data_IF_876635192043
#
_entry.id   IF_876635192043
#
_cell.length_a   1.000
_cell.length_b   1.000
_cell.length_c   1.000
_cell.angle_alpha   90.00
_cell.angle_beta   90.00
_cell.angle_gamma   90.00
#
_symmetry.space_group_name_H-M   'P 1'
#
loop_
_entity.id
_entity.type
_entity.pdbx_description
1 polymer ?
#
# COMPACT_ATOMS: atom_id res chain seq x y z
N UNK A 1 -13.78 16.06 1.29
CA UNK A 1 -13.19 14.88 2.19
C UNK A 1 -12.50 15.51 2.90
N UNK A 2 -12.35 15.04 4.35
CA UNK A 2 -11.54 15.80 5.34
C UNK A 2 -10.77 14.59 5.57
N UNK A 3 -9.28 14.37 5.89
CA UNK A 3 -8.52 13.56 6.40
C UNK A 3 -7.99 14.13 7.65
N UNK A 4 -8.22 15.37 8.12
CA UNK A 4 -7.45 16.29 9.23
C UNK A 4 -7.95 15.51 10.57
N UNK A 5 -7.00 15.50 10.97
CA UNK A 5 -7.25 14.55 12.36
C UNK A 5 -7.07 13.24 12.52
N UNK A 6 -7.27 12.85 11.54
CA UNK A 6 -7.42 11.14 11.25
C UNK A 6 -5.61 10.63 11.42
N UNK A 7 -5.59 9.68 12.03
CA UNK A 7 -4.13 9.24 12.37
C UNK A 7 -4.03 8.16 11.40
N UNK A 8 -2.94 8.01 10.54
CA UNK A 8 -2.74 7.36 9.53
C UNK A 8 -1.24 6.16 9.51
N UNK A 9 -1.19 5.21 9.70
CA UNK A 9 -0.08 4.52 9.80
C UNK A 9 -0.05 3.90 8.08
N UNK A 10 1.56 4.27 7.76
CA UNK A 10 1.48 3.98 6.31
C UNK A 10 2.75 3.21 6.33
N UNK A 11 2.35 2.00 5.64
CA UNK A 11 4.17 1.09 5.28
C UNK A 11 4.88 1.23 4.12
N UNK A 12 5.85 1.29 4.40
CA UNK A 12 7.04 1.48 2.92
C UNK A 12 7.07 2.47 3.06
N UNK A 13 6.98 3.57 3.89
CA UNK A 13 6.69 4.92 3.68
C UNK A 13 7.99 6.25 3.31
N UNK A 14 9.50 5.36 3.36
CA UNK A 14 10.52 6.01 2.85
C UNK A 14 10.56 6.67 1.59
N UNK A 15 9.78 5.75 0.74
CA UNK A 15 10.35 5.67 -0.68
C UNK A 15 8.82 5.95 -1.33
N UNK A 16 8.73 6.19 -3.14
CA UNK A 16 7.83 5.82 -3.45
C UNK A 16 5.86 6.24 -3.38
N UNK A 17 5.80 5.25 -3.78
CA UNK A 17 4.06 5.81 -3.46
C UNK A 17 4.02 5.83 -1.74
N UNK A 18 4.57 5.23 -0.91
CA UNK A 18 4.39 5.36 0.72
C UNK A 18 4.88 6.91 0.97
N UNK A 19 5.74 7.82 0.61
CA UNK A 19 6.39 8.39 0.79
C UNK A 19 5.28 10.01 0.50
N UNK A 20 4.81 9.51 -0.93
CA UNK A 20 4.05 10.44 -1.48
C UNK A 20 2.51 10.42 -0.75
N UNK A 21 1.97 9.41 -0.04
CA UNK A 21 0.85 9.42 0.99
C UNK A 21 1.30 10.17 2.11
N UNK A 22 2.69 10.00 2.78
CA UNK A 22 2.92 10.65 3.46
C UNK A 22 2.91 11.97 3.84
N UNK A 23 3.35 12.14 2.61
CA UNK A 23 3.34 13.94 2.79
C UNK A 23 1.89 14.61 2.29
N UNK A 24 1.27 13.71 1.05
CA UNK A 24 -0.23 14.33 0.70
C UNK A 24 -1.01 14.32 1.83
N UNK A 25 -1.13 13.47 3.29
CA UNK A 25 -1.79 13.24 3.68
C UNK A 25 -2.00 13.96 5.31
N UNK A 26 -0.32 14.10 5.09
CA UNK A 26 0.16 15.30 6.16
C UNK A 26 -0.17 17.00 6.14
N UNK A 27 -0.41 16.82 4.70
CA UNK A 27 -0.54 18.48 4.47
C UNK A 27 -1.91 18.37 4.69
N UNK A 28 -2.54 17.58 4.41
CA UNK A 28 -4.16 17.42 4.64
C UNK A 28 -4.78 17.06 5.65
N UNK A 29 -3.31 17.22 6.96
CA UNK A 29 -4.12 17.80 8.36
C UNK A 29 -4.18 16.39 8.89
N UNK A 30 -3.72 15.50 8.43
CA UNK A 30 -3.95 13.97 9.06
C UNK A 30 -2.35 13.73 10.11
N UNK A 31 -2.65 13.17 10.83
CA UNK A 31 -1.21 12.66 11.94
C UNK A 31 -0.49 11.53 10.94
N UNK A 32 0.74 11.96 10.49
CA UNK A 32 1.34 10.03 10.10
C UNK A 32 1.88 9.84 10.34
N UNK A 33 1.88 7.82 10.04
CA UNK A 33 3.01 7.07 11.25
C UNK A 33 3.83 6.42 9.94
N UNK A 34 5.05 6.98 9.68
CA UNK A 34 5.82 6.87 8.34
C UNK A 34 6.50 5.54 9.13
N UNK A 35 6.21 4.22 8.61
CA UNK A 35 6.66 2.84 8.99
C UNK A 35 7.61 2.32 7.58
N UNK A 36 8.62 2.44 7.59
CA UNK A 36 10.05 1.08 6.64
C UNK A 36 10.44 0.87 7.67
N UNK A 37 11.37 -0.18 6.54
CA UNK A 37 12.78 -0.90 6.67
C UNK A 37 14.43 0.59 6.41
N UNK A 38 13.83 1.39 5.83
CA UNK A 38 14.44 2.33 5.66
C UNK A 38 14.25 3.77 5.92
N UNK A 39 15.03 4.70 6.95
CA UNK A 39 14.86 5.49 7.17
C UNK A 39 13.47 6.51 6.52
N UNK A 40 12.44 7.05 7.50
CA UNK A 40 11.16 7.65 7.25
C UNK A 40 12.01 9.30 7.03
N UNK A 41 12.91 10.02 7.71
CA UNK A 41 12.91 11.31 8.32
C UNK A 41 12.87 12.51 6.73
N UNK A 42 13.29 11.62 6.07
CA UNK A 42 12.67 12.39 4.74
C UNK A 42 10.59 12.74 4.46
N UNK A 43 10.07 11.30 4.69
CA UNK A 43 8.84 11.48 4.63
C UNK A 43 8.04 11.85 6.48
N UNK A 44 8.76 12.06 6.90
CA UNK A 44 8.24 12.91 8.32
C UNK A 44 8.43 14.59 7.93
N UNK A 45 9.23 14.64 7.33
CA UNK A 45 9.43 16.48 7.07
C UNK A 45 8.35 16.77 5.95
N UNK A 46 8.59 15.98 5.37
CA UNK A 46 7.95 16.32 3.77
C UNK A 46 5.83 16.26 4.42
N UNK A 47 5.22 15.15 5.42
CA UNK A 47 4.51 15.21 5.86
C UNK A 47 4.05 16.13 7.12
N UNK A 48 5.01 17.21 7.72
CA UNK A 48 4.66 18.42 8.68
C UNK A 48 4.64 17.54 10.10
N UNK A 49 4.41 18.77 10.73
CA UNK A 49 4.66 18.90 12.25
C UNK A 49 4.11 17.45 13.15
N UNK A 50 3.09 17.16 12.68
CA UNK A 50 2.26 16.24 13.35
C UNK A 50 2.31 14.13 12.74
N UNK A 51 3.51 14.14 12.49
CA UNK A 51 4.36 13.34 11.73
C UNK A 51 5.38 12.27 12.68
N UNK A 52 6.05 11.32 12.42
CA UNK A 52 7.05 10.41 13.07
C UNK A 52 7.52 9.46 12.31
N UNK A 53 8.37 8.88 12.56
CA UNK A 53 9.06 7.43 11.58
C UNK A 53 9.48 6.34 12.63
N UNK A 54 9.62 5.14 11.86
CA UNK A 54 9.48 4.06 12.91
C UNK A 54 10.19 3.14 11.61
N UNK A 55 11.09 2.22 12.49
CA UNK A 55 11.62 1.25 11.50
C UNK A 55 10.51 0.16 11.71
N UNK A 56 10.44 -0.49 10.90
CA UNK A 56 8.99 -1.34 10.56
C UNK A 56 9.71 -2.35 9.37
N UNK A 57 9.74 -3.56 9.75
CA UNK A 57 9.84 -4.92 9.11
C UNK A 57 8.47 -5.67 9.53
N UNK A 58 7.54 -5.57 7.66
CA UNK A 58 6.23 -6.16 7.88
C UNK A 58 6.46 -7.55 7.98
N UNK A 59 7.46 -8.24 7.36
CA UNK A 59 7.54 -9.60 8.21
C UNK A 59 7.54 -10.10 8.91
N UNK A 60 7.84 -9.34 10.12
CA UNK A 60 8.04 -9.11 11.42
C UNK A 60 7.07 -8.97 12.51
N UNK A 61 5.96 -9.65 12.88
CA UNK A 61 5.03 -9.35 13.70
C UNK A 61 5.65 -8.44 14.90
N UNK A 62 6.45 -8.19 15.63
CA UNK A 62 6.59 -8.06 16.53
C UNK A 62 6.93 -6.40 16.30
N UNK A 63 7.85 -6.22 15.19
CA UNK A 63 7.97 -5.17 14.40
C UNK A 63 6.36 -4.08 14.13
N UNK A 64 6.01 -4.90 13.47
CA UNK A 64 4.06 -4.38 13.58
C UNK A 64 3.19 -4.07 14.58
N UNK A 65 3.63 -4.37 15.46
CA UNK A 65 2.66 -4.48 16.95
C UNK A 65 3.59 -3.49 17.32
N UNK A 66 4.99 -2.82 17.39
CA UNK A 66 5.28 -2.30 18.26
C UNK A 66 5.21 -0.67 17.50
N UNK A 67 4.90 -0.94 15.93
CA UNK A 67 4.77 0.53 15.21
C UNK A 67 2.98 1.01 15.65
N UNK A 68 2.01 0.17 16.03
CA UNK A 68 0.90 0.08 16.60
C UNK A 68 1.00 0.89 18.41
N UNK A 69 1.85 0.55 18.82
CA UNK A 69 2.06 0.63 20.28
C UNK A 69 2.13 1.99 20.15
N UNK A 70 3.76 2.67 19.53
CA UNK A 70 4.09 3.71 19.50
C UNK A 70 2.94 5.04 18.98
N UNK A 71 1.98 4.36 17.77
CA UNK A 71 1.16 5.33 17.20
C UNK A 71 0.03 5.63 18.76
N UNK A 72 -0.53 4.70 19.47
CA UNK A 72 -1.61 4.50 20.52
C UNK A 72 -0.52 5.14 21.34
N UNK A 73 0.65 5.32 21.84
CA UNK A 73 1.01 5.96 22.89
C UNK A 73 1.00 7.42 22.46
N UNK A 74 1.53 7.90 21.38
CA UNK A 74 1.80 9.50 20.44
C UNK A 74 -0.28 9.77 20.76
N UNK A 75 -0.66 9.40 19.76
CA UNK A 75 -1.93 10.02 19.44
C UNK A 75 -3.23 9.12 20.01
N UNK A 76 -3.23 8.22 20.95
CA UNK A 76 -4.24 7.33 21.45
C UNK A 76 -5.19 7.03 20.50
N UNK A 77 -4.94 7.00 19.26
CA UNK A 77 -5.87 6.05 18.60
C UNK A 77 -5.71 5.85 16.74
N UNK A 78 -6.28 4.95 16.28
CA UNK A 78 -6.00 4.65 14.38
C UNK A 78 -7.04 4.76 13.91
N UNK A 79 -6.85 5.60 13.20
CA UNK A 79 -8.17 5.62 12.41
C UNK A 79 -7.79 5.06 10.68
N UNK A 80 -6.80 4.78 10.08
CA UNK A 80 -6.49 4.10 8.84
C UNK A 80 -4.72 3.31 8.95
N UNK A 81 -5.01 2.53 7.96
CA UNK A 81 -3.49 1.61 7.84
C UNK A 81 -3.42 1.88 5.98
N UNK A 82 -2.51 2.34 5.60
CA UNK A 82 -2.03 2.10 4.28
C UNK A 82 -1.27 1.00 4.26
N UNK A 83 -1.32 -0.20 3.79
CA UNK A 83 -0.58 -1.34 3.65
C UNK A 83 -0.13 -0.91 1.92
N UNK A 84 0.87 -0.21 1.88
CA UNK A 84 1.86 0.03 1.03
C UNK A 84 3.38 -0.67 0.63
N UNK A 85 4.59 -0.93 2.03
CA UNK A 85 5.27 -1.86 1.85
C UNK A 85 5.03 -3.44 0.95
N UNK A 86 5.92 -3.00 -0.06
CA UNK A 86 6.23 -4.40 -0.60
C UNK A 86 7.44 -4.64 -1.51
N UNK A 87 7.88 -5.68 -1.84
CA UNK A 87 9.23 -6.39 -2.51
C UNK A 87 8.66 -6.21 -3.90
N UNK A 88 9.11 -5.39 -4.39
CA UNK A 88 9.22 -5.36 -6.63
C UNK A 88 10.30 -4.81 -7.24
N UNK A 89 10.53 -3.38 -6.87
CA UNK A 89 12.28 -3.17 -7.66
C UNK A 89 13.24 -4.47 -7.44
N UNK A 90 13.37 -4.87 -6.53
CA UNK A 90 14.57 -5.60 -5.80
C UNK A 90 14.26 -7.49 -6.42
N UNK A 91 12.92 -7.54 -6.60
CA UNK A 91 12.49 -9.37 -7.27
C UNK A 91 13.13 -9.07 -8.53
N UNK A 92 13.95 -10.33 -8.96
CA UNK A 92 14.38 -11.03 -10.03
C UNK A 92 13.35 -10.80 -10.82
N UNK A 93 13.23 -11.09 -11.92
CA UNK A 93 11.89 -11.92 -12.86
C UNK A 93 12.70 -12.35 -13.70
N UNK A 94 11.93 -13.53 -14.19
CA UNK A 94 12.35 -14.33 -14.84
C UNK A 94 11.38 -15.39 -15.15
N UNK A 95 11.34 -16.82 -16.08
CA UNK A 95 10.66 -17.68 -16.64
C UNK A 95 10.20 -17.98 -15.50
N UNK A 96 8.98 -18.74 -14.92
CA UNK A 96 8.43 -19.25 -14.15
C UNK A 96 9.07 -20.16 -13.44
N UNK A 97 9.81 -21.37 -13.92
CA UNK A 97 10.74 -22.40 -13.46
C UNK A 97 11.97 -22.00 -13.50
N UNK A 98 12.26 -21.01 -13.18
CA UNK A 98 13.44 -19.85 -13.06
C UNK A 98 13.62 -18.94 -11.82
N UNK A 99 12.31 -18.76 -11.17
CA UNK A 99 11.94 -17.90 -10.10
C UNK A 99 12.86 -18.72 -8.92
N UNK A 100 13.82 -18.07 -8.19
CA UNK A 100 14.87 -18.80 -7.05
C UNK A 100 13.73 -18.86 -5.71
N UNK A 101 13.53 -19.86 -5.42
CA UNK A 101 12.74 -20.15 -3.62
C UNK A 101 12.69 -18.70 -2.82
N UNK A 102 14.40 -18.35 -2.75
CA UNK A 102 14.27 -17.27 -1.34
C UNK A 102 13.33 -16.03 -2.23
N UNK A 103 13.45 -15.63 -3.01
CA UNK A 103 12.95 -14.69 -4.16
C UNK A 103 11.19 -14.57 -3.74
N UNK A 104 10.68 -15.85 -4.11
CA UNK A 104 9.33 -16.29 -4.10
C UNK A 104 8.83 -15.89 -2.67
N UNK A 105 9.64 -16.84 -1.56
CA UNK A 105 9.15 -16.84 -0.06
C UNK A 105 9.48 -15.44 0.54
N UNK A 106 10.21 -14.77 -0.01
CA UNK A 106 10.51 -12.99 0.26
C UNK A 106 9.44 -12.24 -0.15
N UNK A 107 8.95 -12.92 -1.84
CA UNK A 107 7.76 -11.77 -1.70
C UNK A 107 6.10 -12.41 -1.03
N UNK A 108 6.19 -13.51 -0.70
CA UNK A 108 4.87 -13.73 -0.22
C UNK A 108 4.74 -13.84 1.38
N UNK A 109 6.32 -13.04 2.03
CA UNK A 109 6.43 -12.66 3.34
C UNK A 109 6.49 -11.10 3.89
N UNK A 110 6.60 -10.18 2.82
CA UNK A 110 6.68 -9.11 2.59
C UNK A 110 5.40 -8.39 1.90
N UNK A 111 5.06 -8.98 0.75
CA UNK A 111 3.58 -8.45 0.20
C UNK A 111 2.40 -8.83 0.93
N UNK A 112 2.42 -10.26 1.33
CA UNK A 112 0.90 -11.27 1.71
C UNK A 112 1.08 -11.47 3.03
N UNK A 113 1.93 -11.96 3.88
CA UNK A 113 2.04 -12.09 5.44
C UNK A 113 2.26 -10.71 6.13
N UNK A 114 2.78 -9.84 5.54
CA UNK A 114 2.98 -8.19 6.34
C UNK A 114 1.89 -7.68 6.28
N UNK A 115 1.10 -7.80 5.17
CA UNK A 115 -0.58 -7.31 5.16
C UNK A 115 -0.80 -7.52 6.49
N UNK A 116 -1.27 -9.22 6.28
CA UNK A 116 -1.48 -9.39 7.84
C UNK A 116 -1.15 -9.56 8.98
N UNK A 117 0.25 -9.16 9.13
CA UNK A 117 0.94 -8.82 10.61
C UNK A 117 0.46 -7.47 10.67
N UNK A 118 0.44 -6.48 10.40
CA UNK A 118 -0.21 -5.21 10.57
C UNK A 118 -1.69 -4.76 10.44
N UNK A 119 -2.28 -5.92 10.05
CA UNK A 119 -3.96 -5.61 10.49
C UNK A 119 -3.92 -6.31 11.63
N UNK A 120 -3.35 -7.60 11.96
CA UNK A 120 -3.56 -8.29 12.90
C UNK A 120 -2.96 -6.92 14.53
N UNK A 121 -2.16 -6.45 14.12
CA UNK A 121 -1.77 -5.47 15.14
C UNK A 121 -2.53 -3.99 15.32
N UNK A 122 -3.09 -3.82 14.25
CA UNK A 122 -3.78 -2.73 13.72
C UNK A 122 -4.97 -3.05 14.40
N UNK A 123 -6.06 -3.91 14.25
CA UNK A 123 -7.54 -4.80 14.24
C UNK A 123 -7.78 -3.94 15.57
N UNK A 124 -6.68 -4.35 16.74
CA UNK A 124 -7.37 -3.69 18.06
C UNK A 124 -8.02 -2.63 18.63
N UNK A 125 -6.60 -1.74 18.57
CA UNK A 125 -7.04 -0.58 18.57
C UNK A 125 -8.12 0.60 17.32
N UNK A 126 -8.27 -0.11 16.32
CA UNK A 126 -9.04 0.52 15.35
C UNK A 126 -10.76 0.10 16.23
N UNK A 127 -11.03 -1.10 16.48
CA UNK A 127 -12.09 -1.68 17.36
C UNK A 127 -12.20 -0.56 18.95
N UNK A 128 -11.09 -0.25 19.61
CA UNK A 128 -11.18 0.34 20.17
C UNK A 128 -11.54 2.02 19.79
N UNK A 129 -11.12 2.43 19.30
CA UNK A 129 -11.45 3.65 17.84
C UNK A 129 -12.62 3.67 17.88
N UNK A 130 -13.45 2.70 17.62
CA UNK A 130 -14.79 2.56 17.26
C UNK A 130 -15.07 2.09 15.79
N UNK A 131 -14.11 2.12 15.30
CA UNK A 131 -13.83 1.70 13.39
C UNK A 131 -12.72 2.31 12.98
N UNK A 132 -12.16 2.26 11.54
CA UNK A 132 -11.62 2.48 10.73
C UNK A 132 -11.31 2.11 9.43
N UNK A 133 -10.15 2.41 8.22
CA UNK A 133 -10.39 2.38 7.12
C UNK A 133 -8.64 1.55 6.66
N UNK A 134 -8.58 -0.17 6.15
CA UNK A 134 -7.75 -0.51 5.89
C UNK A 134 -7.45 -0.30 4.09
N UNK A 135 -6.87 0.08 3.86
CA UNK A 135 -6.37 0.12 2.32
C UNK A 135 -4.91 -0.73 1.78
N UNK A 136 -5.09 -1.58 1.08
CA UNK A 136 -4.23 -2.36 0.61
C UNK A 136 -3.67 -2.53 -0.78
N UNK A 137 -2.48 -1.78 -0.96
CA UNK A 137 -1.87 -2.11 -2.59
C UNK A 137 -1.97 -3.12 -3.15
N UNK A 138 -2.50 -3.86 -3.56
CA UNK A 138 -2.60 -4.48 -4.44
C UNK A 138 -1.39 -4.12 -5.93
N UNK A 139 -2.09 -4.65 -6.86
CA UNK A 139 -1.42 -4.32 -8.47
C UNK A 139 -2.25 -4.81 -9.70
N UNK A 140 -2.79 -3.78 -10.60
CA UNK A 140 -3.04 -4.21 -11.87
C UNK A 140 -2.21 -5.79 -12.49
N UNK A 141 -1.09 -5.90 -12.08
CA UNK A 141 -0.30 -7.47 -12.45
C UNK A 141 -1.66 -8.36 -11.91
N UNK A 142 -1.99 -8.50 -10.88
CA UNK A 142 -2.73 -9.09 -10.15
C UNK A 142 -4.31 -9.43 -10.93
N UNK A 143 -4.31 -8.87 -12.04
CA UNK A 143 -4.92 -9.15 -13.08
C UNK A 143 -5.09 -9.67 -14.00
N UNK A 144 -4.16 -8.90 -14.99
CA UNK A 144 -4.13 -9.20 -16.64
C UNK A 144 -2.63 -10.51 -16.26
N UNK A 145 -2.16 -11.05 -15.36
CA UNK A 145 -0.78 -11.24 -14.83
C UNK A 145 0.48 -11.38 -15.51
N UNK A 146 1.14 -10.35 -15.17
CA UNK A 146 2.27 -9.84 -15.79
C UNK A 146 3.04 -10.80 -15.86
N UNK A 147 4.00 -11.15 -17.31
CA UNK A 147 4.86 -12.24 -17.19
C UNK A 147 6.52 -11.66 -16.66
N UNK A 148 6.88 -12.72 -16.32
CA UNK A 148 8.35 -13.04 -15.96
C UNK A 148 8.32 -12.42 -14.52
N UNK A 149 7.18 -12.11 -13.67
CA UNK A 149 7.40 -11.95 -12.27
C UNK A 149 5.95 -12.52 -11.12
N UNK A 150 6.33 -13.83 -11.90
CA UNK A 150 4.87 -14.74 -11.10
C UNK A 150 4.55 -14.83 -9.22
N UNK A 151 6.07 -14.90 -8.94
CA UNK A 151 5.66 -14.26 -7.24
C UNK A 151 5.34 -12.66 -7.14
N UNK A 152 5.68 -11.52 -7.66
CA UNK A 152 4.86 -10.91 -7.43
C UNK A 152 3.44 -10.19 -8.08
N UNK A 153 3.31 -11.11 -8.89
CA UNK A 153 1.72 -11.38 -9.69
C UNK A 153 1.10 -12.09 -8.64
N UNK A 154 1.50 -13.18 -8.43
CA UNK A 154 0.64 -14.14 -7.14
C UNK A 154 0.38 -13.84 -5.88
N UNK A 155 1.65 -12.94 -5.30
CA UNK A 155 1.26 -12.34 -4.08
C UNK A 155 0.37 -10.88 -4.08
N UNK A 156 -0.02 -10.04 -5.56
CA UNK A 156 -0.61 -9.18 -5.40
C UNK A 156 -2.16 -9.65 -5.60
N UNK A 157 -2.05 -10.82 -6.63
CA UNK A 157 -3.70 -11.79 -6.74
C UNK A 157 -3.61 -12.03 -5.34
N UNK A 158 -3.23 -12.84 -3.91
CA UNK A 158 -3.23 -13.17 -2.86
C UNK A 158 -3.99 -11.89 -2.07
N UNK A 159 -3.20 -10.50 -2.17
CA UNK A 159 -3.83 -9.32 -1.19
C UNK A 159 -5.46 -8.79 -2.07
N UNK A 160 -5.54 -9.43 -2.66
CA UNK A 160 -7.01 -9.32 -3.52
C UNK A 160 -7.69 -9.91 -2.26
N UNK A 161 -7.19 -11.47 -2.57
CA UNK A 161 -8.78 -12.42 -1.80
C UNK A 161 -8.20 -11.89 -0.22
N UNK A 162 -7.04 -11.25 0.43
CA UNK A 162 -6.81 -11.14 1.69
C UNK A 162 -7.98 -9.92 2.30
N UNK A 163 -7.95 -8.62 0.89
CA UNK A 163 -8.76 -7.62 1.53
C UNK A 163 -10.15 -7.93 1.34
N UNK A 164 -10.65 -9.16 0.45
CA UNK A 164 -12.18 -9.39 0.67
C UNK A 164 -12.49 -10.19 1.87
N UNK A 165 -11.54 -11.28 2.46
CA UNK A 165 -11.76 -12.13 3.45
C UNK A 165 -11.90 -10.68 4.35
N UNK A 166 -10.73 -10.36 4.76
CA UNK A 166 -10.89 -8.98 5.96
C UNK A 166 -12.13 -8.44 6.07
N UNK A 167 -11.85 -8.09 4.68
CA UNK A 167 -13.51 -6.90 4.77
C UNK A 167 -15.19 -7.61 5.41
N UNK A 168 -14.70 -8.82 4.77
CA UNK A 168 -15.85 -9.62 5.58
C UNK A 168 -16.34 -9.76 7.14
N UNK A 169 -14.86 -10.37 7.67
CA UNK A 169 -14.76 -10.60 9.21
C UNK A 169 -14.56 -9.19 10.43
N UNK A 170 -14.40 -7.96 9.34
CA UNK A 170 -14.25 -7.26 10.41
C UNK A 170 -15.08 -5.92 9.85
N UNK A 171 -16.03 -6.00 9.18
CA UNK A 171 -17.30 -5.07 8.59
C UNK A 171 -18.38 -4.71 9.85
N UNK A 172 -18.51 -5.69 10.85
CA UNK A 172 -18.73 -5.86 11.77
C UNK A 172 -18.51 -5.11 13.07
N UNK A 173 -17.01 -4.22 13.03
CA UNK A 173 -16.44 -3.99 14.07
C UNK A 173 -16.33 -2.23 13.60
N UNK A 174 -16.73 -1.58 12.29
CA UNK A 174 -17.17 -0.69 11.58
C UNK A 174 -15.77 -0.24 11.03
N UNK A 175 -15.02 -1.50 10.60
CA UNK A 175 -13.83 -1.71 9.78
C UNK A 175 -13.63 -1.88 8.66
N UNK A 176 -13.50 -1.10 7.48
CA UNK A 176 -13.65 -1.31 6.14
C UNK A 176 -12.79 -1.80 5.56
N UNK A 177 -12.18 -2.26 4.72
CA UNK A 177 -11.03 -3.05 4.07
C UNK A 177 -11.28 -2.58 2.39
N UNK A 178 -10.61 -2.21 1.64
CA UNK A 178 -10.61 -2.43 0.41
C UNK A 178 -9.19 -2.06 -0.31
N UNK A 179 -8.86 -2.32 -1.47
CA UNK A 179 -7.71 -2.12 -2.62
C UNK A 179 -7.59 -1.56 -2.88
N UNK A 180 -6.48 -1.00 -3.49
CA UNK A 180 -6.12 -0.02 -4.81
C UNK A 180 -5.07 -0.97 -5.89
N UNK A 181 -5.46 -0.96 -7.18
CA UNK A 181 -4.72 -1.69 -7.83
C UNK A 181 -4.12 -0.72 -8.96
N UNK A 182 -2.67 -0.36 -8.68
CA UNK A 182 -2.20 0.84 -9.52
C UNK A 182 -1.63 -0.28 -10.77
N UNK A 183 -1.76 0.14 -11.91
CA UNK A 183 -0.71 0.29 -13.07
C UNK A 183 0.88 0.48 -12.69
N UNK A 184 1.89 0.54 -13.74
CA UNK A 184 3.19 1.12 -13.58
C UNK A 184 3.02 2.30 -13.20
N UNK A 185 3.33 3.18 -12.03
CA UNK A 185 3.70 4.01 -10.83
C UNK A 185 5.17 4.27 -11.23
N UNK A 186 5.24 5.77 -11.94
CA UNK A 186 6.62 6.17 -11.53
C UNK A 186 7.10 6.65 -10.64
N UNK A 187 7.84 5.26 -10.00
CA UNK A 187 8.81 5.12 -8.87
C UNK A 187 10.03 5.01 -9.05
N UNK A 188 10.84 5.07 -7.86
CA UNK A 188 11.78 4.11 -7.95
C UNK A 188 12.02 2.85 -7.83
N UNK A 189 11.41 2.21 -7.50
CA UNK A 189 10.84 0.88 -7.63
C UNK A 189 10.44 0.27 -8.90
N UNK A 190 9.70 1.26 -9.61
CA UNK A 190 9.35 0.84 -11.27
C UNK A 190 10.71 1.25 -11.97
N UNK A 191 11.63 1.91 -12.03
CA UNK A 191 13.11 2.40 -12.50
C UNK A 191 14.14 0.62 -12.40
N UNK A 192 13.72 0.36 -10.90
CA UNK A 192 14.74 -0.49 -10.53
C UNK A 192 14.07 -1.74 -10.87
N UNK A 193 12.94 -2.43 -11.54
CA UNK A 193 12.50 -3.32 -11.94
C UNK A 193 12.32 -3.50 -13.38
N UNK A 194 12.00 -2.43 -14.06
CA UNK A 194 12.17 -2.05 -15.96
C UNK A 194 14.58 -2.23 -15.95
N UNK A 195 15.17 -1.67 -15.23
CA UNK A 195 15.97 -0.90 -15.51
C UNK A 195 16.14 -0.57 -17.16
N UNK A 196 17.38 -1.05 -17.41
CA UNK A 196 17.36 -0.90 -18.94
C UNK A 196 16.11 -1.06 -19.88
N UNK A 197 15.10 -1.30 -19.91
CA UNK A 197 13.98 -1.22 -20.75
C UNK A 197 12.90 -0.27 -20.16
N UNK A 198 13.16 0.47 -19.04
CA UNK A 198 12.41 1.42 -18.87
C UNK A 198 11.64 2.19 -19.78
N UNK A 199 12.35 2.96 -20.49
CA UNK A 199 11.40 3.92 -21.65
C UNK A 199 10.55 3.02 -22.16
N UNK A 200 11.02 1.86 -22.94
CA UNK A 200 10.19 0.98 -23.86
C UNK A 200 8.88 0.35 -22.85
N UNK A 201 9.18 -0.20 -21.82
CA UNK A 201 8.31 -0.49 -20.74
C UNK A 201 7.06 0.91 -20.42
N UNK A 202 7.35 1.69 -20.52
CA UNK A 202 6.39 3.10 -20.20
C UNK A 202 5.79 3.39 -21.37
N UNK A 203 6.27 2.75 -22.86
CA UNK A 203 5.42 3.43 -23.92
C UNK A 203 4.52 2.25 -24.33
N UNK A 204 5.06 0.66 -23.89
CA UNK A 204 3.93 0.01 -23.97
C UNK A 204 2.59 0.36 -23.09
N UNK A 205 3.14 1.00 -21.96
CA UNK A 205 1.80 0.94 -20.76
C UNK A 205 1.30 1.68 -20.85
N UNK A 206 1.82 2.85 -21.49
CA UNK A 206 0.98 4.49 -21.98
C UNK A 206 0.16 3.87 -23.31
N UNK A 207 0.73 2.74 -24.52
CA UNK A 207 -0.22 2.63 -25.56
C UNK A 207 -1.52 1.59 -25.05
N UNK A 208 -1.26 1.16 -24.03
CA UNK A 208 -2.47 0.23 -23.66
C UNK A 208 -3.56 1.13 -22.64
N UNK A 209 -3.16 2.27 -22.21
CA UNK A 209 -4.05 2.97 -20.93
C UNK A 209 -5.09 4.27 -22.33
N UNK A 210 -6.13 3.97 -21.70
CA UNK A 210 -6.99 5.25 -22.31
C UNK A 210 -6.73 6.40 -22.16
N UNK A 211 -5.88 6.64 -20.63
CA UNK A 211 -5.67 7.86 -20.44
C UNK A 211 -4.18 7.93 -20.53
N UNK A 212 -3.81 8.16 -21.69
CA UNK A 212 -2.23 8.38 -22.42
C UNK A 212 -1.42 9.02 -22.22
N UNK A 213 -0.85 8.84 -20.87
CA UNK A 213 0.38 9.19 -19.71
C UNK A 213 0.82 8.24 -19.12
N UNK A 214 2.21 8.59 -18.44
CA UNK A 214 2.71 7.71 -17.35
C UNK A 214 1.82 8.08 -16.07
N UNK A 215 1.31 6.84 -15.10
CA UNK A 215 0.78 7.12 -14.03
C UNK A 215 1.92 7.80 -12.83
N UNK A 216 1.44 9.00 -12.80
CA UNK A 216 2.47 9.45 -11.66
C UNK A 216 2.06 9.15 -9.52
N UNK A 217 2.81 9.31 -8.57
CA UNK A 217 2.80 8.91 -7.20
C UNK A 217 0.97 9.70 -7.12
N UNK A 218 1.35 11.11 -7.47
CA UNK A 218 0.68 11.80 -6.45
C UNK A 218 -1.58 11.68 -7.32
N UNK A 219 -1.36 10.76 -9.00
CA UNK A 219 -2.61 9.85 -9.26
C UNK A 219 -3.29 9.60 -8.11
N UNK A 220 -2.97 8.54 -7.36
CA UNK A 220 -3.70 7.98 -6.47
C UNK A 220 -3.61 8.48 -5.16
N UNK A 221 -3.23 9.67 -4.87
CA UNK A 221 -3.71 9.89 -3.10
C UNK A 221 -5.14 10.49 -3.14
N UNK A 222 -5.77 11.09 -4.86
CA UNK A 222 -7.04 10.91 -4.56
C UNK A 222 -8.16 9.79 -3.69
N UNK A 223 -7.52 8.74 -4.65
CA UNK A 223 -8.50 7.41 -4.30
C UNK A 223 -8.07 6.99 -3.09
N UNK A 224 -7.16 6.99 -2.61
CA UNK A 224 -6.62 6.89 -0.90
C UNK A 224 -7.42 7.81 -0.09
N UNK A 225 -7.10 9.43 -0.43
CA UNK A 225 -7.87 10.14 0.53
C UNK A 225 -9.21 9.59 0.82
N UNK A 226 -9.58 9.33 -0.18
CA UNK A 226 -11.32 9.03 -0.35
C UNK A 226 -11.52 7.82 0.52
N UNK A 227 -10.87 6.51 0.32
CA UNK A 227 -11.00 4.98 0.28
C UNK A 227 -10.30 5.78 2.50
N UNK A 228 -9.61 6.30 2.58
CA UNK A 228 -9.46 6.33 4.42
C UNK A 228 -10.56 7.26 4.71
N UNK A 229 -11.27 8.19 4.02
CA UNK A 229 -12.34 9.69 4.46
C UNK A 229 -13.49 8.73 4.80
N UNK A 230 -14.53 9.60 5.27
CA UNK A 230 -16.24 9.41 5.11
C UNK A 230 -16.70 9.33 3.88
N UNK A 231 -16.19 9.89 2.77
CA UNK A 231 -16.76 9.50 1.42
C UNK A 231 -17.18 8.54 1.15
N UNK A 232 -16.44 7.09 1.85
CA UNK A 232 -16.06 5.95 1.08
C UNK A 232 -16.91 4.79 2.10
N UNK A 233 -17.87 5.63 3.42
CA UNK A 233 -18.13 4.81 4.60
C UNK A 233 -18.95 3.39 4.18
N UNK A 234 -19.19 3.19 2.90
CA UNK A 234 -20.05 2.37 2.52
C UNK A 234 -19.41 1.11 1.71
N UNK A 235 -17.97 1.22 1.62
CA UNK A 235 -16.98 0.64 0.40
C UNK A 235 -16.48 -0.18 1.14
N UNK A 236 -16.39 -1.44 1.07
CA UNK A 236 -15.52 -2.32 1.79
C UNK A 236 -15.57 -3.64 0.74
N UNK A 237 -14.24 -3.85 1.12
CA UNK A 237 -13.90 -5.50 -0.16
C UNK A 237 -14.36 -5.26 -1.55
N UNK A 238 -13.67 -3.71 -1.92
CA UNK A 238 -13.73 -3.71 -3.48
C UNK A 238 -12.03 -3.47 -3.63
N UNK A 239 -11.78 -3.73 -4.88
CA UNK A 239 -10.27 -3.39 -5.36
C UNK A 239 -10.76 -2.35 -6.41
N UNK A 240 -10.22 -1.09 -6.18
CA UNK A 240 -10.16 0.30 -7.26
C UNK A 240 -9.08 0.05 -7.97
N UNK A 241 -9.51 -0.19 -9.63
CA UNK A 241 -8.22 0.06 -10.04
C UNK A 241 -7.97 1.53 -10.27
N UNK A 242 -6.58 1.95 -10.74
CA UNK A 242 -5.96 3.40 -10.85
C UNK A 242 -5.27 3.20 -11.55
N UNK A 243 -5.76 2.75 -13.26
CA UNK A 243 -4.54 2.32 -14.09
C UNK A 243 -4.95 3.05 -15.17
N UNK A 244 -5.65 3.82 -15.52
CA UNK A 244 -5.77 5.25 -17.00
C UNK A 244 -6.67 4.42 -17.50
N UNK A 245 -7.58 3.32 -17.28
CA UNK A 245 -7.77 2.53 -18.13
C UNK A 245 -7.49 1.58 -18.70
N UNK A 246 -6.70 0.84 -18.40
CA UNK A 246 -6.13 -0.44 -19.34
C UNK A 246 -7.10 -1.30 -19.24
N UNK A 247 -7.10 -2.22 -18.33
CA UNK A 247 -8.44 -2.82 -17.71
C UNK A 247 -9.73 -2.46 -17.30
N UNK A 248 -10.60 -2.58 -17.95
CA UNK A 248 -12.32 -2.44 -17.34
C UNK A 248 -13.05 -3.70 -16.99
N UNK A 249 -13.32 -3.76 -15.55
CA UNK A 249 -13.82 -4.68 -15.26
C UNK A 249 -15.46 -4.40 -14.89
#
# INVERSE_FOLDING_TARGET
>A
MTVAGKVVLITGAARGLGFEYARALGQAGAHVVAGDVLDCSAAVAAAGTDAFGVTLDVADAASASAMVERATERFGRIDALINNAALYGSLRGGRFNQIAEDDWDAAMAVNVKGIWNCCKAVVPAMRQSGGGSIVNIASLAATYGMPFALHYTTSKAAVIGLTRGLARELGRDSIRVNAVAPSAVMTEGTVEFLGEKLDRGLEVIRAGQSIQRTLEPADLVGTITWLIGDGSKFVTGQTIAVDGGTVML
#
